data_IF_495198498293
#
_entry.id   IF_495198498293
#
_cell.length_a   1.000
_cell.length_b   1.000
_cell.length_c   1.000
_cell.angle_alpha   90.00
_cell.angle_beta   90.00
_cell.angle_gamma   90.00
#
_symmetry.space_group_name_H-M   'P 1'
#
loop_
_entity.id
_entity.type
_entity.pdbx_description
1 polymer ?
#
# COMPACT_ATOMS: atom_id res chain seq x y z
N UNK A 1 75.13 10.82 23.17
CA UNK A 1 74.60 10.63 22.25
C UNK A 1 73.54 9.98 22.15
N UNK A 2 72.19 9.81 22.03
CA UNK A 2 70.80 9.14 22.32
C UNK A 2 69.99 9.55 20.82
N UNK A 3 70.09 8.63 19.85
CA UNK A 3 69.47 8.20 18.84
C UNK A 3 67.90 8.09 18.80
N UNK A 4 66.93 9.05 18.86
CA UNK A 4 65.40 8.95 19.41
C UNK A 4 65.04 9.12 17.55
N UNK A 5 64.74 7.54 17.21
CA UNK A 5 63.80 7.63 16.23
C UNK A 5 62.55 8.11 15.97
N UNK A 6 62.04 8.35 16.08
CA UNK A 6 60.35 8.92 15.86
C UNK A 6 59.69 8.51 14.76
N UNK A 7 59.18 7.35 14.76
CA UNK A 7 58.58 6.63 13.65
C UNK A 7 57.09 7.83 13.42
N UNK A 8 56.90 7.89 12.28
CA UNK A 8 55.60 8.67 11.87
C UNK A 8 55.09 8.15 11.43
N UNK A 9 53.86 7.66 11.73
CA UNK A 9 52.96 6.62 11.44
C UNK A 9 51.88 7.47 10.87
N UNK A 10 52.14 7.58 9.58
CA UNK A 10 50.79 7.93 8.76
C UNK A 10 49.77 7.41 8.74
N UNK A 11 48.63 7.48 9.43
CA UNK A 11 47.25 6.75 9.37
C UNK A 11 46.49 7.64 8.19
N UNK A 12 46.50 6.76 7.29
CA UNK A 12 45.55 6.93 5.77
C UNK A 12 44.30 6.85 6.39
N UNK A 13 43.21 7.97 6.76
CA UNK A 13 41.63 7.88 7.18
C UNK A 13 41.19 7.58 5.75
N UNK A 14 41.03 6.19 5.62
CA UNK A 14 40.27 5.71 4.16
C UNK A 14 38.48 6.52 4.23
N UNK A 15 38.50 7.66 3.77
CA UNK A 15 36.99 8.84 3.89
C UNK A 15 36.05 7.55 2.61
N UNK A 16 35.64 6.72 3.41
CA UNK A 16 34.48 6.45 2.76
C UNK A 16 33.42 7.21 2.28
N UNK A 17 33.37 8.39 0.91
CA UNK A 17 32.52 9.41 1.22
C UNK A 17 30.88 7.65 0.90
N UNK A 18 30.57 7.93 2.41
CA UNK A 18 29.03 7.60 1.83
C UNK A 18 27.84 8.57 1.26
N UNK A 19 27.94 8.20 0.20
CA UNK A 19 26.92 8.74 -0.95
C UNK A 19 25.69 8.82 -0.20
N UNK A 20 25.53 10.14 0.17
CA UNK A 20 24.11 10.58 0.64
C UNK A 20 22.95 9.84 -0.11
N UNK A 21 22.40 9.81 0.44
CA UNK A 21 20.85 9.09 -0.12
C UNK A 21 20.00 9.94 -0.78
N UNK A 22 19.84 10.19 -1.76
CA UNK A 22 18.82 11.27 -2.41
C UNK A 22 17.15 10.32 -2.70
N UNK A 23 16.16 11.15 -3.61
CA UNK A 23 15.24 11.07 -3.73
C UNK A 23 15.61 10.40 -5.06
N UNK A 24 16.67 10.78 -6.21
CA UNK A 24 16.88 10.22 -7.45
C UNK A 24 17.60 8.69 -7.17
N UNK A 25 17.92 8.60 -6.26
CA UNK A 25 18.30 7.30 -5.94
C UNK A 25 17.56 6.42 -5.25
N UNK A 26 17.02 6.79 -4.53
CA UNK A 26 15.70 6.40 -3.92
C UNK A 26 14.64 5.62 -5.60
N UNK A 27 14.58 6.44 -6.56
CA UNK A 27 13.75 6.33 -7.80
C UNK A 27 14.15 5.14 -8.39
N UNK A 28 15.33 5.23 -8.45
CA UNK A 28 16.09 4.02 -9.41
C UNK A 28 15.98 2.95 -8.85
N UNK A 29 15.94 2.95 -6.96
CA UNK A 29 15.99 1.67 -6.79
C UNK A 29 14.70 1.02 -6.63
N UNK A 30 13.45 1.70 -6.45
CA UNK A 30 12.41 0.77 -5.79
C UNK A 30 11.42 0.11 -6.76
N UNK A 31 11.88 0.20 -7.93
CA UNK A 31 11.10 -0.60 -9.07
C UNK A 31 11.60 -1.66 -9.11
N UNK A 32 12.98 -2.21 -8.10
CA UNK A 32 13.52 -3.32 -8.36
C UNK A 32 12.90 -3.99 -7.02
N UNK A 33 11.72 -3.64 -6.36
CA UNK A 33 11.01 -4.38 -5.12
C UNK A 33 9.74 -4.91 -6.00
N UNK A 34 9.73 -4.54 -7.38
CA UNK A 34 8.75 -5.08 -8.02
C UNK A 34 8.96 -6.31 -8.96
N UNK A 35 8.66 -7.07 -9.45
CA UNK A 35 8.38 -8.53 -10.47
C UNK A 35 7.57 -8.12 -10.97
N UNK A 36 7.77 -8.85 -12.69
CA UNK A 36 6.88 -9.48 -13.47
C UNK A 36 7.52 -10.48 -14.05
N UNK A 37 6.19 -11.46 -14.57
CA UNK A 37 6.39 -12.43 -15.09
C UNK A 37 5.20 -12.97 -16.04
N UNK A 38 5.56 -13.99 -16.53
CA UNK A 38 4.45 -14.14 -17.01
C UNK A 38 3.73 -15.53 -17.54
N UNK A 39 2.14 -15.68 -17.14
CA UNK A 39 1.51 -17.62 -16.15
C UNK A 39 0.36 -17.28 -17.66
N UNK A 40 0.05 -18.30 -18.12
CA UNK A 40 -1.02 -18.74 -18.83
C UNK A 40 -1.50 -17.63 -19.75
N UNK A 41 -0.07 -16.95 -20.33
CA UNK A 41 -0.08 -15.67 -21.26
C UNK A 41 -0.33 -14.35 -20.95
N UNK A 42 -0.59 -14.18 -19.52
CA UNK A 42 -1.46 -13.29 -18.40
C UNK A 42 0.26 -12.85 -17.98
N UNK A 43 0.61 -11.00 -17.91
CA UNK A 43 1.58 -10.81 -16.96
C UNK A 43 1.15 -10.71 -15.78
N UNK A 44 1.83 -10.99 -14.97
CA UNK A 44 1.73 -10.92 -13.19
C UNK A 44 2.46 -9.33 -12.62
N UNK A 45 1.88 -9.10 -11.91
CA UNK A 45 3.05 -8.05 -11.30
C UNK A 45 2.80 -8.32 -9.57
N UNK A 46 3.97 -8.65 -8.67
CA UNK A 46 4.07 -8.99 -7.04
C UNK A 46 5.41 -8.00 -6.55
N UNK A 47 4.98 -7.96 -5.53
CA UNK A 47 6.52 -7.59 -4.46
C UNK A 47 7.34 -8.29 -4.43
N UNK A 48 8.60 -8.02 -4.54
CA UNK A 48 10.01 -9.30 -4.77
C UNK A 48 10.50 -8.67 -3.35
N UNK A 49 10.72 -10.35 -2.70
CA UNK A 49 11.50 -10.29 -1.52
C UNK A 49 13.20 -9.90 -2.17
N UNK A 50 13.41 -8.59 -0.96
CA UNK A 50 15.01 -8.42 -1.41
C UNK A 50 16.03 -9.58 -0.52
N UNK A 51 17.02 -9.59 -0.93
CA UNK A 51 18.31 -9.34 0.22
C UNK A 51 18.08 -8.78 1.68
N UNK A 52 18.80 -9.58 2.63
CA UNK A 52 18.96 -9.26 4.19
C UNK A 52 19.35 -7.95 4.57
N UNK A 53 20.38 -7.49 3.44
CA UNK A 53 20.98 -6.64 3.82
C UNK A 53 20.59 -5.64 3.06
N UNK A 54 19.46 -5.50 2.50
CA UNK A 54 18.88 -4.16 1.70
C UNK A 54 18.18 -3.39 2.71
N UNK A 55 18.21 -2.02 1.92
CA UNK A 55 17.83 -1.22 3.18
C UNK A 55 16.24 -0.92 3.25
N UNK A 56 15.28 -2.09 1.95
CA UNK A 56 14.09 -1.95 1.60
C UNK A 56 13.28 -3.45 1.94
N UNK A 57 14.68 -4.50 2.77
CA UNK A 57 14.14 -5.60 2.73
C UNK A 57 13.04 -5.78 4.21
N UNK A 58 13.17 -5.06 5.06
CA UNK A 58 11.95 -5.44 6.28
C UNK A 58 10.40 -4.26 5.35
N UNK A 59 10.71 -3.64 4.49
CA UNK A 59 9.59 -2.86 4.12
C UNK A 59 9.06 -4.10 2.99
N UNK A 60 9.72 -4.74 1.80
CA UNK A 60 8.54 -5.52 1.45
C UNK A 60 8.46 -6.64 2.08
N UNK A 61 9.30 -7.22 3.57
CA UNK A 61 8.78 -8.49 3.82
C UNK A 61 7.73 -8.35 4.48
N UNK A 62 7.42 -7.22 5.73
CA UNK A 62 6.71 -6.86 6.38
C UNK A 62 5.23 -6.41 5.63
N UNK A 63 5.39 -5.68 4.98
CA UNK A 63 4.33 -4.74 4.24
C UNK A 63 4.13 -5.11 2.62
N UNK A 64 3.71 -6.24 2.57
CA UNK A 64 3.69 -6.79 0.90
C UNK A 64 2.79 -6.60 0.10
N UNK A 65 1.60 -6.21 0.90
CA UNK A 65 0.30 -5.77 0.63
C UNK A 65 -0.11 -4.61 0.35
N UNK A 66 0.66 -3.47 1.52
CA UNK A 66 0.91 -2.12 1.24
C UNK A 66 1.49 -1.76 0.04
N UNK A 67 2.62 -2.43 -0.45
CA UNK A 67 3.44 -2.25 -1.37
C UNK A 67 2.55 -2.62 -3.01
N UNK A 68 1.72 -3.47 -3.10
CA UNK A 68 1.08 -4.03 -3.94
C UNK A 68 0.02 -3.61 -3.95
N UNK A 69 -0.56 -2.54 -3.24
CA UNK A 69 -1.81 -1.81 -3.17
C UNK A 69 -1.21 -0.81 -3.84
N UNK A 70 -0.24 -0.29 -3.55
CA UNK A 70 0.57 0.91 -4.36
C UNK A 70 0.78 0.70 -5.95
N UNK A 71 1.30 -0.84 -6.09
CA UNK A 71 1.61 -0.99 -7.26
C UNK A 71 0.32 -1.17 -8.27
N UNK A 72 -0.33 -1.64 -7.78
CA UNK A 72 -2.09 -1.43 -8.44
C UNK A 72 -2.83 -0.67 -8.58
N UNK A 73 -2.61 0.55 -7.57
CA UNK A 73 -3.78 1.64 -8.01
C UNK A 73 -3.22 3.09 -7.88
N UNK A 74 -1.56 2.90 -8.31
CA UNK A 74 -1.32 4.32 -8.08
C UNK A 74 -0.10 4.43 -8.96
N UNK A 75 0.17 3.02 -10.34
CA UNK A 75 0.45 3.70 -11.20
C UNK A 75 0.10 3.86 -12.70
N UNK A 76 -0.15 4.72 -13.44
CA UNK A 76 -0.58 5.30 -14.17
C UNK A 76 0.47 4.98 -15.63
N UNK A 77 0.89 4.20 -16.27
CA UNK A 77 1.04 3.64 -17.31
C UNK A 77 0.31 2.15 -18.23
N UNK A 78 0.44 2.89 -19.13
CA UNK A 78 -0.20 1.63 -19.68
C UNK A 78 0.80 0.10 -19.83
N UNK A 79 0.14 -1.37 -19.55
CA UNK A 79 0.31 -2.33 -19.92
C UNK A 79 0.56 -2.72 -20.82
N UNK A 80 -0.45 -2.37 -21.88
CA UNK A 80 0.17 -2.43 -22.89
C UNK A 80 1.48 -2.40 -23.54
N UNK A 81 1.99 -1.37 -23.48
CA UNK A 81 3.64 -1.00 -23.63
C UNK A 81 4.20 -2.18 -23.29
N UNK A 82 4.43 -2.75 -22.22
CA UNK A 82 5.32 -3.94 -21.74
C UNK A 82 4.49 -5.40 -22.01
N UNK A 83 3.50 -5.05 -22.60
CA UNK A 83 2.92 -6.52 -23.31
C UNK A 83 3.49 -7.53 -24.68
N UNK A 84 3.96 -6.30 -25.39
CA UNK A 84 4.88 -6.60 -26.50
C UNK A 84 5.96 -7.97 -25.66
N UNK A 85 6.67 -7.47 -25.15
CA UNK A 85 7.74 -8.33 -24.35
C UNK A 85 7.27 -9.45 -23.84
N UNK A 86 6.08 -10.34 -23.86
CA UNK A 86 5.84 -11.49 -23.03
C UNK A 86 6.27 -12.89 -23.51
N UNK A 87 7.22 -12.73 -24.39
CA UNK A 87 8.08 -13.94 -24.55
C UNK A 87 9.29 -13.23 -24.70
N UNK A 88 9.71 -12.80 -24.18
CA UNK A 88 10.86 -12.17 -23.85
C UNK A 88 11.30 -11.78 -21.97
N UNK A 89 11.57 -12.50 -21.66
CA UNK A 89 11.39 -11.85 -19.40
C UNK A 89 12.13 -10.91 -19.35
N UNK A 90 13.36 -11.00 -20.20
CA UNK A 90 14.67 -9.58 -19.72
C UNK A 90 13.84 -8.69 -20.37
N UNK A 91 13.51 -8.53 -21.04
CA UNK A 91 13.29 -7.04 -21.63
C UNK A 91 11.81 -6.99 -21.26
N UNK A 92 10.95 -7.21 -20.82
CA UNK A 92 9.32 -7.04 -19.82
C UNK A 92 10.23 -6.86 -18.49
N UNK A 93 10.98 -7.24 -17.58
CA UNK A 93 11.55 -7.00 -16.70
C UNK A 93 12.11 -5.45 -17.09
N UNK A 94 13.12 -5.38 -17.74
CA UNK A 94 13.44 -4.23 -18.04
C UNK A 94 12.61 -2.89 -18.32
N UNK A 95 11.16 -3.10 -19.10
CA UNK A 95 10.66 -2.68 -19.59
C UNK A 95 9.09 -2.05 -18.48
N UNK A 96 9.42 -2.94 -17.44
CA UNK A 96 8.46 -2.52 -16.57
C UNK A 96 9.06 -1.52 -15.41
N UNK A 97 10.52 -2.16 -15.45
CA UNK A 97 10.94 -0.89 -14.35
C UNK A 97 11.11 -0.06 -14.84
N UNK A 98 11.24 0.37 -16.27
CA UNK A 98 11.71 1.24 -16.79
C UNK A 98 10.44 2.37 -16.43
N UNK A 99 9.29 1.86 -16.81
CA UNK A 99 7.75 2.57 -16.50
C UNK A 99 7.62 2.97 -15.22
N UNK A 100 7.40 2.12 -14.40
CA UNK A 100 7.48 2.56 -13.08
C UNK A 100 8.93 3.58 -12.46
N UNK A 101 10.41 3.77 -13.15
CA UNK A 101 10.78 4.92 -12.98
C UNK A 101 9.96 6.37 -13.27
N UNK A 102 9.26 6.33 -14.34
CA UNK A 102 8.77 7.62 -15.02
C UNK A 102 7.57 7.59 -14.68
N UNK A 103 6.92 6.95 -13.86
CA UNK A 103 5.60 6.68 -13.61
C UNK A 103 5.56 7.97 -12.39
N UNK A 104 4.86 9.61 -12.78
CA UNK A 104 4.72 10.10 -11.53
C UNK A 104 3.74 10.07 -10.26
N UNK A 105 2.33 9.04 -10.84
CA UNK A 105 1.99 9.02 -9.59
C UNK A 105 2.41 7.82 -8.84
N UNK A 106 3.07 7.30 -9.07
CA UNK A 106 3.45 5.57 -8.52
C UNK A 106 4.92 6.49 -7.53
N UNK A 107 5.56 6.97 -8.42
CA UNK A 107 7.04 7.74 -7.98
C UNK A 107 6.57 8.65 -6.64
N UNK A 108 4.97 9.65 -6.71
CA UNK A 108 5.38 10.55 -5.44
C UNK A 108 4.57 9.82 -4.36
N UNK A 109 4.18 8.58 -4.35
CA UNK A 109 3.56 7.73 -3.06
C UNK A 109 4.70 6.44 -2.33
N UNK A 110 5.10 6.49 -3.48
CA UNK A 110 6.58 5.47 -3.23
C UNK A 110 7.76 6.19 -2.54
N UNK A 111 7.89 7.31 -3.25
CA UNK A 111 8.87 8.29 -2.57
C UNK A 111 8.97 8.93 -1.17
N UNK A 112 7.29 9.23 -0.85
CA UNK A 112 6.92 9.21 0.65
C UNK A 112 6.57 8.48 1.53
N UNK A 113 6.38 7.30 0.85
CA UNK A 113 6.41 5.58 1.76
C UNK A 113 7.77 5.55 2.37
N UNK A 114 8.48 5.78 1.29
CA UNK A 114 10.19 4.96 0.96
C UNK A 114 10.67 6.26 2.11
N UNK A 115 10.75 7.27 2.22
CA UNK A 115 11.17 8.60 3.13
C UNK A 115 10.91 8.08 4.53
N UNK A 116 9.01 8.22 4.65
CA UNK A 116 8.82 7.65 6.35
C UNK A 116 9.36 6.44 6.93
N UNK A 117 9.30 5.53 5.95
CA UNK A 117 10.10 4.16 6.62
C UNK A 117 11.96 4.57 6.47
N UNK A 118 12.50 5.01 5.96
CA UNK A 118 13.96 5.04 5.97
C UNK A 118 14.17 6.20 7.11
N UNK A 119 13.26 6.88 7.37
CA UNK A 119 12.96 8.09 9.01
C UNK A 119 13.14 7.13 9.55
N UNK A 120 12.52 6.38 10.29
CA UNK A 120 11.87 5.44 11.30
C UNK A 120 13.42 4.46 11.36
N UNK A 121 14.07 4.26 10.68
CA UNK A 121 15.50 3.78 10.20
C UNK A 121 16.83 4.69 10.97
N UNK A 122 16.01 5.80 10.83
CA UNK A 122 17.16 6.86 11.13
C UNK A 122 18.26 7.12 9.96
N UNK A 123 17.69 6.67 8.59
CA UNK A 123 18.39 7.16 7.49
C UNK A 123 17.52 8.39 6.79
N UNK A 124 18.81 8.94 6.78
CA UNK A 124 18.22 10.48 5.48
C UNK A 124 17.83 10.37 4.52
N UNK A 125 17.24 11.08 3.64
CA UNK A 125 16.86 11.81 2.28
C UNK A 125 17.52 13.24 1.96
N UNK A 126 18.81 13.10 1.67
CA UNK A 126 19.27 14.34 2.12
C UNK A 126 18.19 15.52 1.25
N UNK A 127 17.89 15.87 -0.05
CA UNK A 127 16.89 16.63 -0.62
C UNK A 127 15.80 16.38 -1.20
N UNK A 128 15.05 15.39 0.44
CA UNK A 128 13.74 14.86 -0.04
C UNK A 128 12.91 15.46 1.56
N UNK A 129 12.01 16.21 1.96
CA UNK A 129 11.23 16.34 3.28
C UNK A 129 10.03 16.22 3.00
N UNK A 130 8.70 15.13 3.63
CA UNK A 130 7.53 15.35 3.60
C UNK A 130 6.99 15.30 5.49
N UNK A 131 5.87 15.78 5.20
CA UNK A 131 4.98 16.06 6.53
C UNK A 131 3.87 14.84 6.17
N UNK A 132 3.40 14.85 7.59
CA UNK A 132 2.59 13.66 7.80
C UNK A 132 1.29 14.08 7.71
N UNK A 133 0.81 13.66 7.47
CA UNK A 133 -0.93 14.19 7.08
C UNK A 133 -1.62 13.16 8.46
N UNK A 134 -2.38 14.54 8.92
CA UNK A 134 -2.93 14.56 10.44
C UNK A 134 -4.49 13.92 9.30
N UNK A 135 -4.73 12.87 10.40
CA UNK A 135 -6.53 12.57 10.53
C UNK A 135 -6.86 12.14 11.99
N UNK A 136 -7.95 12.11 12.04
CA UNK A 136 -8.79 11.28 12.89
C UNK A 136 -8.94 9.94 12.94
N UNK A 137 -9.22 9.53 14.18
CA UNK A 137 -9.48 7.55 14.27
C UNK A 137 -10.55 7.43 13.57
N UNK A 138 -11.71 8.26 13.51
CA UNK A 138 -13.01 8.06 12.67
C UNK A 138 -12.86 8.12 11.16
N UNK A 139 -11.65 9.18 10.57
CA UNK A 139 -11.25 9.40 9.13
C UNK A 139 -10.79 7.99 8.93
N UNK A 140 -9.79 7.50 9.63
CA UNK A 140 -9.14 6.24 9.24
C UNK A 140 -10.21 5.01 8.86
N UNK A 141 -11.05 4.90 9.83
CA UNK A 141 -11.82 3.93 9.78
C UNK A 141 -12.90 3.77 8.65
N UNK A 142 -13.70 4.89 8.64
CA UNK A 142 -14.08 5.72 7.50
C UNK A 142 -13.68 5.25 5.90
N UNK A 143 -12.40 5.64 6.03
CA UNK A 143 -11.40 5.43 4.54
C UNK A 143 -11.78 3.52 4.51
N UNK A 144 -11.59 2.87 6.25
CA UNK A 144 -11.05 1.11 5.50
C UNK A 144 -12.58 0.76 5.25
N UNK A 145 -13.66 1.86 5.91
CA UNK A 145 -15.29 1.03 5.52
C UNK A 145 -15.28 0.30 3.79
N UNK A 146 -14.26 1.22 2.70
CA UNK A 146 -14.64 1.79 1.60
C UNK A 146 -14.27 0.31 0.96
N UNK A 147 -13.33 -0.44 1.48
CA UNK A 147 -12.93 -2.44 1.25
C UNK A 147 -13.88 -2.88 1.57
N UNK A 148 -14.87 -3.01 2.14
CA UNK A 148 -16.22 -3.48 2.00
C UNK A 148 -17.57 -3.29 1.53
N UNK A 149 -17.45 -3.88 0.21
CA UNK A 149 -18.64 -3.71 -1.05
C UNK A 149 -19.69 -4.77 -1.20
N UNK A 150 -20.56 -3.86 -1.26
CA UNK A 150 -21.61 -5.29 -2.54
C UNK A 150 -21.97 -4.75 -3.56
N UNK A 151 -21.57 -5.60 -4.47
CA UNK A 151 -20.96 -6.02 -5.85
C UNK A 151 -22.62 -5.78 -6.90
N UNK A 152 -23.28 -6.57 -6.84
CA UNK A 152 -24.40 -7.38 -7.66
C UNK A 152 -25.43 -7.82 -6.72
N UNK A 153 -26.73 -7.47 -7.20
CA UNK A 153 -27.92 -8.47 -6.69
C UNK A 153 -27.56 -10.17 -7.37
N UNK A 154 -27.59 -10.90 -6.61
CA UNK A 154 -26.97 -12.32 -7.07
C UNK A 154 -28.62 -13.10 -7.47
N UNK A 155 -28.57 -14.24 -8.62
CA UNK A 155 -29.76 -15.07 -9.55
C UNK A 155 -30.86 -15.28 -8.34
N UNK A 156 -30.30 -15.62 -6.85
CA UNK A 156 -31.12 -16.07 -5.51
C UNK A 156 -31.54 -14.70 -4.90
N UNK A 157 -31.56 -13.62 -5.37
CA UNK A 157 -31.83 -12.29 -4.81
C UNK A 157 -30.86 -11.91 -3.69
N UNK A 158 -29.90 -12.61 -3.27
CA UNK A 158 -28.76 -12.35 -2.07
C UNK A 158 -27.82 -11.11 -2.39
N UNK A 159 -27.66 -10.24 -1.59
CA UNK A 159 -26.81 -9.28 -1.95
C UNK A 159 -25.24 -10.08 -2.20
N UNK A 160 -24.45 -9.89 -3.33
CA UNK A 160 -23.06 -10.59 -3.52
C UNK A 160 -21.98 -9.36 -2.60
N UNK A 161 -21.41 -9.58 -2.30
CA UNK A 161 -20.15 -8.64 -2.02
C UNK A 161 -18.67 -9.46 -2.22
N UNK A 162 -17.99 -8.33 -1.69
CA UNK A 162 -16.04 -8.27 -1.75
C UNK A 162 -15.74 -7.55 -0.83
N UNK A 163 -15.00 -7.90 -0.22
CA UNK A 163 -13.60 -7.33 0.56
C UNK A 163 -12.29 -7.31 -0.31
N UNK A 164 -12.57 -6.15 -1.29
CA UNK A 164 -11.46 -5.88 -2.64
C UNK A 164 -10.66 -4.53 -2.80
N UNK A 165 -9.49 -4.64 -3.14
CA UNK A 165 -8.52 -3.83 -3.63
C UNK A 165 -8.92 -2.47 -4.16
N UNK A 166 -9.43 -1.61 -3.77
CA UNK A 166 -9.82 -0.29 -4.12
C UNK A 166 -10.82 0.32 -5.38
N UNK A 167 -10.81 -0.57 -6.49
CA UNK A 167 -11.24 -1.05 -7.60
C UNK A 167 -12.80 -1.13 -7.05
N UNK A 168 -13.34 -0.75 -6.37
CA UNK A 168 -14.47 -0.61 -6.30
C UNK A 168 -15.00 1.10 -7.08
N UNK A 169 -16.90 0.61 -7.10
CA UNK A 169 -17.13 2.10 -8.64
C UNK A 169 -16.91 3.28 -7.55
N UNK A 170 -15.93 3.51 -7.24
CA UNK A 170 -16.08 4.80 -6.41
C UNK A 170 -14.67 6.11 -7.17
N UNK A 171 -14.35 4.96 -8.40
CA UNK A 171 -13.36 6.24 -9.39
C UNK A 171 -13.90 7.69 -9.81
N UNK A 172 -15.31 7.60 -9.17
CA UNK A 172 -16.34 8.71 -9.74
C UNK A 172 -17.11 9.26 -8.86
N UNK A 173 -16.42 9.13 -7.32
CA UNK A 173 -17.17 9.89 -6.32
C UNK A 173 -16.45 10.84 -5.34
N UNK A 174 -16.81 11.90 -5.61
CA UNK A 174 -15.70 13.22 -5.42
C UNK A 174 -15.68 13.38 -3.84
N UNK A 175 -16.15 12.50 -3.03
CA UNK A 175 -15.95 12.47 -1.19
C UNK A 175 -14.63 11.38 -1.42
N UNK A 176 -13.96 10.98 -2.49
CA UNK A 176 -12.67 10.07 -2.37
C UNK A 176 -11.58 11.04 -2.30
N UNK A 177 -11.52 12.09 -1.16
CA UNK A 177 -10.54 12.72 -1.07
C UNK A 177 -9.37 11.66 -1.22
N UNK A 178 -8.03 11.28 -2.04
CA UNK A 178 -6.59 11.88 -1.87
C UNK A 178 -5.66 11.37 -1.16
N UNK A 179 -6.01 10.28 -0.78
CA UNK A 179 -4.94 9.59 0.25
C UNK A 179 -4.13 8.05 0.40
N UNK A 180 -3.98 8.05 -0.68
CA UNK A 180 -3.45 6.53 -1.42
C UNK A 180 -2.36 5.93 -0.57
N UNK A 181 -2.04 6.58 0.36
CA UNK A 181 -1.13 5.73 1.11
C UNK A 181 -1.59 5.35 2.56
N UNK A 182 -2.73 6.27 3.06
CA UNK A 182 -4.11 5.76 4.42
C UNK A 182 -4.60 4.77 3.43
N UNK A 183 -4.68 4.72 2.62
CA UNK A 183 -6.04 3.75 1.82
C UNK A 183 -5.23 2.20 1.49
N UNK A 184 -3.56 2.28 1.02
CA UNK A 184 -2.74 1.07 1.08
C UNK A 184 -2.40 0.39 2.71
N UNK A 185 -2.43 1.13 3.80
CA UNK A 185 -2.07 1.23 5.07
C UNK A 185 -3.53 0.11 5.35
N UNK A 186 -5.00 0.78 5.31
CA UNK A 186 -6.08 0.16 5.41
C UNK A 186 -6.39 -1.08 4.99
N UNK A 187 -5.79 -1.07 3.75
CA UNK A 187 -5.99 -2.26 2.52
C UNK A 187 -4.69 -3.31 3.69
N UNK A 188 -3.87 -3.00 3.76
CA UNK A 188 -2.83 -4.10 4.37
C UNK A 188 -3.23 -4.39 5.62
N UNK A 189 -3.80 -3.68 6.80
CA UNK A 189 -4.22 -3.71 7.70
C UNK A 189 -5.69 -5.04 7.67
N UNK A 190 -6.73 -4.34 6.90
CA UNK A 190 -7.80 -5.70 6.46
C UNK A 190 -7.13 -6.97 6.19
N UNK A 191 -6.52 -6.94 5.06
CA UNK A 191 -5.83 -8.00 4.34
C UNK A 191 -5.49 -8.76 5.15
N UNK A 192 -4.01 -8.59 6.14
CA UNK A 192 -3.71 -9.36 6.50
C UNK A 192 -4.14 -10.21 7.94
N UNK A 193 -5.53 -9.42 8.43
CA UNK A 193 -6.37 -10.49 9.55
C UNK A 193 -7.25 -10.69 9.01
N UNK A 194 -7.85 -11.05 7.55
CA UNK A 194 -9.32 -11.27 6.64
C UNK A 194 -9.44 -13.11 7.19
N UNK A 195 -8.75 -13.72 7.36
CA UNK A 195 -9.29 -15.24 7.41
C UNK A 195 -9.33 -15.30 8.99
N UNK A 196 -9.20 -14.27 10.08
CA UNK A 196 -9.57 -15.00 11.89
C UNK A 196 -10.33 -13.23 11.84
N UNK A 197 -10.76 -12.79 11.50
CA UNK A 197 -10.88 -11.48 11.83
C UNK A 197 -12.59 -11.58 11.82
N UNK A 198 -12.55 -11.23 13.22
CA UNK A 198 -13.99 -10.99 13.72
C UNK A 198 -15.32 -9.88 12.72
N UNK A 199 -14.72 -8.83 12.36
CA UNK A 199 -14.93 -7.92 11.66
C UNK A 199 -15.40 -8.86 10.13
N UNK A 200 -14.44 -9.82 9.87
CA UNK A 200 -14.93 -10.31 8.21
C UNK A 200 -15.95 -10.85 8.11
N UNK A 201 -16.02 -11.96 9.49
CA UNK A 201 -17.31 -12.71 9.66
C UNK A 201 -18.57 -11.79 9.93
N UNK A 202 -18.59 -10.69 10.68
CA UNK A 202 -19.75 -9.69 10.84
C UNK A 202 -19.82 -9.01 9.35
N UNK A 203 -19.16 -8.47 8.76
CA UNK A 203 -19.59 -8.18 7.07
C UNK A 203 -20.56 -9.41 6.61
N UNK A 204 -20.08 -10.98 6.46
CA UNK A 204 -20.63 -11.65 5.73
C UNK A 204 -21.95 -12.17 6.49
N UNK A 205 -22.26 -11.89 7.43
CA UNK A 205 -23.69 -12.16 8.60
C UNK A 205 -24.05 -10.94 8.28
N UNK A 206 -23.89 -9.05 8.05
CA UNK A 206 -24.73 -8.42 7.51
C UNK A 206 -24.73 -8.57 6.31
N UNK A 207 -24.36 -9.10 4.95
CA UNK A 207 -24.63 -10.05 3.91
C UNK A 207 -25.90 -10.15 3.77
N UNK A 208 -25.97 -11.45 4.74
CA UNK A 208 -27.24 -11.95 4.89
C UNK A 208 -28.81 -11.53 5.05
N UNK A 209 -28.56 -9.87 6.24
CA UNK A 209 -29.20 -9.36 6.87
C UNK A 209 -29.55 -8.30 5.62
N UNK A 210 -28.73 -7.42 5.29
CA UNK A 210 -28.74 -6.20 4.40
C UNK A 210 -29.86 -6.99 3.21
N UNK A 211 -29.84 -8.52 2.71
CA UNK A 211 -30.43 -8.51 1.33
C UNK A 211 -31.57 -9.01 2.04
N UNK A 212 -32.34 -9.48 3.42
CA UNK A 212 -33.64 -9.70 3.33
C UNK A 212 -34.07 -8.58 4.08
N UNK A 213 -33.96 -7.00 4.06
CA UNK A 213 -33.97 -5.72 4.41
C UNK A 213 -34.53 -4.94 3.40
N UNK A 214 -33.51 -5.39 1.58
CA UNK A 214 -34.00 -4.93 0.72
C UNK A 214 -34.75 -5.35 -0.48
N UNK A 215 -34.92 -6.66 0.36
CA UNK A 215 -35.90 -7.75 -0.83
C UNK A 215 -36.61 -7.16 -1.62
N UNK A 216 -37.74 -6.37 -1.42
CA UNK A 216 -38.79 -5.26 -1.93
C UNK A 216 -38.33 -4.08 -2.54
N UNK A 217 -36.88 -3.70 -2.75
CA UNK A 217 -36.72 -2.45 -3.17
C UNK A 217 -36.73 -2.69 -4.79
N UNK A 218 -36.77 -1.88 -5.85
CA UNK A 218 -36.30 -1.98 -7.03
C UNK A 218 -34.55 -2.46 -7.14
N UNK A 219 -34.36 -3.42 -8.50
CA UNK A 219 -32.85 -3.42 -7.94
C UNK A 219 -32.13 -2.81 -8.07
N UNK A 220 -32.40 -1.27 -9.01
CA UNK A 220 -31.54 -0.13 -8.98
C UNK A 220 -31.45 0.28 -7.90
N UNK A 221 -32.32 0.20 -6.61
CA UNK A 221 -32.20 0.58 -5.45
C UNK A 221 -31.51 0.06 -4.44
N UNK A 222 -31.98 -1.46 -4.47
CA UNK A 222 -31.13 -2.34 -3.65
C UNK A 222 -29.92 -2.23 -3.25
N UNK A 223 -29.05 -2.04 -4.76
CA UNK A 223 -27.21 -2.14 -4.92
C UNK A 223 -26.83 -0.78 -4.33
N UNK A 224 -27.76 0.29 -4.19
CA UNK A 224 -27.38 1.66 -3.90
C UNK A 224 -27.39 1.18 -1.67
N UNK A 225 -29.00 1.40 -1.57
CA UNK A 225 -29.12 0.76 0.15
C UNK A 225 -28.04 -0.05 0.93
N UNK A 226 -27.90 -1.22 -0.15
CA UNK A 226 -26.58 -2.29 0.24
C UNK A 226 -25.32 -1.76 0.72
N UNK A 227 -25.13 -0.77 -0.26
CA UNK A 227 -23.54 -0.55 0.00
C UNK A 227 -23.45 0.83 1.49
N UNK A 228 -24.50 1.49 1.25
CA UNK A 228 -24.53 2.57 2.25
C UNK A 228 -24.74 2.00 3.63
N UNK A 229 -25.68 1.04 3.73
CA UNK A 229 -26.11 0.02 4.73
C UNK A 229 -24.50 -0.21 5.61
N UNK A 230 -24.12 -1.19 4.97
CA UNK A 230 -22.43 -1.90 4.79
C UNK A 230 -21.78 -1.23 5.38
N UNK A 231 -21.98 -0.08 4.68
CA UNK A 231 -20.62 1.44 5.09
C UNK A 231 -20.88 1.91 6.28
N UNK A 232 -22.10 1.71 6.70
CA UNK A 232 -22.21 2.22 8.25
C UNK A 232 -22.26 1.43 9.01
N UNK A 233 -22.17 0.23 8.82
CA UNK A 233 -22.14 -1.10 9.52
C UNK A 233 -20.77 -1.25 9.96
N UNK A 234 -19.71 -0.88 8.76
CA UNK A 234 -18.80 -1.00 9.15
C UNK A 234 -17.51 0.12 9.71
N UNK A 235 -18.39 1.02 9.62
CA UNK A 235 -17.88 2.22 10.32
C UNK A 235 -18.41 1.91 11.80
N UNK A 236 -19.31 1.19 12.10
CA UNK A 236 -19.56 1.15 13.64
C UNK A 236 -18.69 0.02 14.07
N UNK A 237 -17.90 -0.99 13.39
CA UNK A 237 -17.54 -2.29 13.50
C UNK A 237 -16.45 -1.84 14.31
N UNK A 238 -16.48 -2.52 16.14
CA UNK A 238 -15.53 -2.12 17.30
C UNK A 238 -13.99 -3.54 16.62
N UNK A 239 -14.65 -4.42 15.71
CA UNK A 239 -13.12 -5.38 15.70
C UNK A 239 -12.04 -4.74 14.34
N UNK A 240 -13.03 -3.92 13.45
CA UNK A 240 -12.26 -3.43 12.64
C UNK A 240 -11.30 -2.40 12.94
N UNK A 241 -12.05 -1.65 13.85
CA UNK A 241 -11.60 -0.61 14.73
C UNK A 241 -10.46 -0.62 15.27
N UNK A 242 -10.51 -1.90 16.55
CA UNK A 242 -9.61 -2.68 16.66
C UNK A 242 -8.13 -3.00 16.08
N UNK A 243 -8.51 -3.77 14.91
CA UNK A 243 -7.62 -4.04 13.91
C UNK A 243 -7.08 -3.02 13.15
N UNK A 244 -7.19 -1.81 12.84
CA UNK A 244 -6.95 -0.60 12.35
C UNK A 244 -6.00 -0.04 13.36
N UNK A 245 -6.22 0.22 14.67
CA UNK A 245 -5.67 0.79 15.51
C UNK A 245 -4.38 -0.29 16.34
N UNK A 246 -4.94 -1.14 15.84
CA UNK A 246 -3.44 -2.05 16.53
C UNK A 246 -2.29 -2.37 15.39
N UNK A 247 -2.67 -2.44 13.71
CA UNK A 247 -1.68 -2.75 12.65
C UNK A 247 -1.22 -1.03 12.84
N UNK A 248 -1.73 0.42 13.24
CA UNK A 248 -1.31 1.48 13.17
C UNK A 248 -0.15 1.65 14.03
N UNK A 249 -0.37 1.52 15.32
CA UNK A 249 0.55 1.23 16.81
C UNK A 249 1.63 0.46 16.13
N UNK A 250 1.72 -0.52 15.66
CA UNK A 250 2.80 -1.12 14.83
C UNK A 250 3.68 -0.76 13.70
N UNK A 251 3.26 0.29 13.39
CA UNK A 251 3.57 0.80 12.12
C UNK A 251 3.91 2.29 12.30
N UNK A 252 3.65 3.33 13.30
CA UNK A 252 3.34 4.53 13.57
C UNK A 252 4.46 5.18 12.79
N UNK A 253 5.69 4.99 13.18
CA UNK A 253 6.94 5.40 12.89
C UNK A 253 6.88 5.57 11.44
N UNK A 254 7.10 4.42 10.68
CA UNK A 254 7.15 4.22 9.31
C UNK A 254 5.76 5.47 8.17
N UNK A 255 4.70 5.22 8.86
CA UNK A 255 3.69 5.51 8.48
C UNK A 255 3.45 7.68 8.13
N UNK A 256 3.40 7.93 6.40
CA UNK A 256 3.07 8.86 6.22
C UNK A 256 1.89 9.99 6.88
N UNK A 257 1.19 9.19 7.64
CA UNK A 257 0.38 10.06 8.45
C UNK A 257 0.27 9.76 10.14
N UNK A 258 -0.17 10.65 10.89
CA UNK A 258 -0.68 10.14 12.20
C UNK A 258 -2.01 10.87 12.88
N UNK A 259 -2.31 9.67 13.77
CA UNK A 259 -3.67 10.31 14.17
C UNK A 259 -3.48 11.10 15.38
N UNK A 260 -4.38 12.19 15.41
CA UNK A 260 -4.91 13.60 16.21
C UNK A 260 -5.67 13.13 17.86
N UNK A 261 -6.46 11.92 17.55
CA UNK A 261 -7.25 11.90 18.55
C UNK A 261 -7.17 10.42 19.65
N UNK A 262 -5.45 10.11 19.83
CA UNK A 262 -5.11 8.83 20.10
C UNK A 262 -4.68 9.45 21.84
#
# INVERSE_FOLDING_TARGET
MRNTISALLLTSAITTNAQSLTSQVLKDKYPALFKTFVYQGNIFEWVAAQPENDIFNDLTSKNALYLDYILNNQTSFDRKKIAVFKYDSIQLIEAFRNELRQDTAFNRNMLQLSYWYLKSKHINVADYQSTKTDLTTDQLINIATRFFFATKIQPDNNVGWKVCIGQNAYADDKRNSTYPLIEAFCFMAIMNNIETAQYYQHFEEYGITISQQTKYLPESERLIVARESMYKEMAGNSALKTALLNAYRNKADMLSFRLTDQ
#
